data_IF_193978666920
#
_entry.id   IF_193978666920
#
_cell.length_a   1.000
_cell.length_b   1.000
_cell.length_c   1.000
_cell.angle_alpha   90.00
_cell.angle_beta   90.00
_cell.angle_gamma   90.00
#
_symmetry.space_group_name_H-M   'P 1'
#
loop_
_entity.id
_entity.type
_entity.pdbx_description
1 polymer ?
#
# COMPACT_ATOMS: atom_id res chain seq x y z
N UNK A 1 -34.39 -12.43 -17.00
CA UNK A 1 -33.72 -11.27 -16.68
C UNK A 1 -32.06 -11.27 -17.21
N UNK A 2 -31.60 -11.23 -17.96
CA UNK A 2 -30.66 -11.46 -18.84
C UNK A 2 -29.64 -10.87 -18.18
N UNK A 3 -28.22 -11.94 -17.63
CA UNK A 3 -27.37 -10.74 -16.79
C UNK A 3 -26.42 -10.25 -18.41
N UNK A 4 -26.36 -9.25 -18.08
CA UNK A 4 -25.43 -8.56 -19.41
C UNK A 4 -24.08 -8.52 -19.10
N UNK A 5 -23.16 -9.85 -19.13
CA UNK A 5 -21.46 -9.83 -19.53
C UNK A 5 -21.21 -10.15 -20.83
N UNK A 6 -21.51 -8.81 -21.66
CA UNK A 6 -21.14 -8.81 -22.71
C UNK A 6 -19.41 -9.06 -22.91
N UNK A 7 -18.71 -9.88 -23.41
CA UNK A 7 -17.34 -10.38 -23.48
C UNK A 7 -16.56 -9.63 -24.75
N UNK A 8 -17.59 -8.40 -25.17
CA UNK A 8 -16.50 -7.75 -25.94
C UNK A 8 -15.37 -7.55 -26.00
N UNK A 9 -14.50 -8.29 -26.55
CA UNK A 9 -13.14 -7.73 -25.89
C UNK A 9 -12.50 -6.59 -26.43
N UNK A 10 -12.79 -5.74 -28.21
CA UNK A 10 -12.54 -4.87 -28.63
C UNK A 10 -13.09 -3.68 -27.90
N UNK A 11 -14.10 -4.00 -27.06
CA UNK A 11 -14.50 -2.71 -26.61
C UNK A 11 -14.29 -2.28 -25.22
N UNK A 12 -14.21 -1.45 -24.81
CA UNK A 12 -13.53 -0.34 -23.20
C UNK A 12 -14.55 -0.43 -22.63
N UNK A 13 -14.96 -1.05 -21.82
CA UNK A 13 -16.11 -1.25 -20.62
C UNK A 13 -16.83 0.34 -20.42
N UNK A 14 -18.01 0.95 -20.53
CA UNK A 14 -18.29 1.91 -20.58
C UNK A 14 -18.08 2.17 -18.70
N UNK A 15 -17.02 3.40 -18.50
CA UNK A 15 -16.75 4.08 -17.23
C UNK A 15 -17.91 4.32 -16.65
N UNK A 16 -17.84 3.43 -15.56
CA UNK A 16 -18.83 3.67 -14.42
C UNK A 16 -19.28 4.40 -13.67
N UNK A 17 -20.53 5.08 -13.40
CA UNK A 17 -20.90 6.35 -12.57
C UNK A 17 -20.01 5.92 -11.14
N UNK A 18 -19.02 6.81 -11.07
CA UNK A 18 -18.53 6.95 -9.92
C UNK A 18 -19.09 6.47 -8.10
N UNK A 19 -18.57 5.33 -7.53
CA UNK A 19 -19.07 4.90 -6.48
C UNK A 19 -19.14 5.83 -5.35
N UNK A 20 -20.12 6.63 -4.77
CA UNK A 20 -20.16 7.56 -3.83
C UNK A 20 -19.74 6.87 -2.58
N UNK A 21 -18.63 6.84 -2.48
CA UNK A 21 -18.05 6.37 -0.70
C UNK A 21 -18.03 7.78 -0.01
N UNK A 22 -18.36 7.27 1.86
CA UNK A 22 -18.04 8.51 2.28
C UNK A 22 -17.11 9.65 2.53
N UNK A 23 -15.86 8.68 2.10
CA UNK A 23 -15.05 9.76 1.89
C UNK A 23 -13.93 9.95 0.88
N UNK A 24 -14.83 10.04 -0.32
CA UNK A 24 -14.67 9.82 -1.76
C UNK A 24 -14.51 11.65 -1.59
N UNK A 25 -13.33 12.46 -2.13
CA UNK A 25 -13.12 13.47 -2.58
C UNK A 25 -12.48 13.34 -3.90
N UNK A 26 -13.23 13.26 -5.12
CA UNK A 26 -12.48 12.84 -6.47
C UNK A 26 -10.70 13.30 -5.87
N UNK A 27 -9.99 12.90 -6.30
CA UNK A 27 -8.65 13.93 -6.69
C UNK A 27 -8.72 14.23 -7.85
N UNK A 28 -8.54 16.38 -8.39
CA UNK A 28 -8.90 16.53 -9.43
C UNK A 28 -7.58 15.86 -10.48
N UNK A 29 -8.12 15.73 -11.65
CA UNK A 29 -7.27 14.75 -12.33
C UNK A 29 -6.02 16.17 -13.01
N UNK A 30 -6.92 17.55 -13.36
CA UNK A 30 -5.96 18.54 -14.39
C UNK A 30 -4.95 18.92 -13.36
N UNK A 31 -3.83 19.14 -13.94
CA UNK A 31 -2.69 19.79 -13.28
C UNK A 31 -2.67 21.19 -12.47
N UNK A 32 -3.63 21.78 -13.08
CA UNK A 32 -3.91 23.52 -12.64
C UNK A 32 -5.25 23.36 -11.02
N UNK A 33 -6.05 22.39 -10.87
CA UNK A 33 -6.92 21.83 -10.83
C UNK A 33 -6.15 21.57 -9.04
N UNK A 34 -5.31 21.11 -9.65
CA UNK A 34 -4.75 20.13 -8.28
C UNK A 34 -3.27 21.43 -7.65
N UNK A 35 -2.54 22.04 -8.39
CA UNK A 35 -2.46 23.42 -7.16
C UNK A 35 -2.75 24.43 -6.84
N UNK A 36 -4.45 24.28 -6.64
CA UNK A 36 -5.46 25.25 -6.46
C UNK A 36 -5.75 24.77 -4.90
N UNK A 37 -5.75 22.99 -4.87
CA UNK A 37 -6.11 22.55 -3.51
C UNK A 37 -5.08 23.44 -2.20
N UNK A 38 -6.11 23.71 -1.48
CA UNK A 38 -5.13 24.39 0.12
C UNK A 38 -4.44 23.10 0.44
N UNK A 39 -2.95 23.52 0.64
CA UNK A 39 -2.48 22.38 1.57
C UNK A 39 -2.97 22.14 2.86
N UNK A 40 -2.64 21.00 3.40
CA UNK A 40 -3.31 20.13 4.59
C UNK A 40 -1.93 20.22 5.75
N UNK A 41 -1.93 20.93 6.64
CA UNK A 41 -0.88 20.82 7.62
C UNK A 41 -0.95 19.73 8.61
N UNK A 42 0.13 18.93 8.88
CA UNK A 42 -0.56 17.88 9.83
C UNK A 42 -0.01 18.41 11.05
N UNK A 43 0.08 17.66 12.26
CA UNK A 43 0.35 18.50 13.72
C UNK A 43 1.64 18.80 13.50
N UNK A 44 2.52 18.35 13.39
CA UNK A 44 3.98 18.08 13.62
C UNK A 44 4.22 19.40 12.27
N UNK A 45 3.82 19.68 11.06
CA UNK A 45 4.10 20.79 10.61
C UNK A 45 3.90 21.72 11.43
N UNK A 46 2.28 21.87 12.03
CA UNK A 46 1.64 23.25 12.91
C UNK A 46 3.39 23.63 13.54
N UNK A 47 3.30 22.19 14.54
CA UNK A 47 4.59 22.95 15.64
C UNK A 47 5.72 23.69 14.66
N UNK A 48 6.24 22.96 13.47
CA UNK A 48 7.34 23.49 12.91
C UNK A 48 6.83 25.07 12.70
N UNK A 49 5.66 25.48 11.77
CA UNK A 49 5.78 26.71 10.94
C UNK A 49 5.39 27.63 12.47
N UNK A 50 4.62 27.34 14.04
CA UNK A 50 4.75 28.26 14.55
C UNK A 50 5.77 29.13 14.87
N UNK A 51 6.80 28.06 15.21
CA UNK A 51 8.05 28.52 15.45
C UNK A 51 8.91 29.44 14.48
N UNK A 52 8.83 29.05 13.52
CA UNK A 52 8.63 29.57 11.36
C UNK A 52 8.11 29.53 11.10
N UNK A 53 7.48 30.69 11.12
CA UNK A 53 6.49 31.49 10.17
C UNK A 53 7.40 31.34 8.63
N UNK A 54 6.37 30.78 7.64
CA UNK A 54 7.08 30.41 6.48
C UNK A 54 5.89 30.91 5.51
N UNK A 55 5.98 32.38 5.09
CA UNK A 55 5.27 32.71 3.96
C UNK A 55 4.55 31.91 2.54
N UNK A 56 5.49 31.01 2.43
CA UNK A 56 5.85 29.97 1.34
C UNK A 56 5.35 28.43 1.48
N UNK A 57 4.11 28.68 2.52
CA UNK A 57 3.66 27.03 3.26
C UNK A 57 2.49 26.16 2.19
N UNK A 58 2.30 26.72 0.62
CA UNK A 58 2.12 26.34 -0.12
C UNK A 58 2.70 25.61 -1.23
N UNK A 59 4.06 26.11 -1.14
CA UNK A 59 5.40 25.66 -2.17
C UNK A 59 6.13 24.69 -1.51
N UNK A 60 6.47 24.84 -0.34
CA UNK A 60 7.04 23.54 0.67
C UNK A 60 6.53 22.20 0.67
N UNK A 61 7.60 21.18 0.80
CA UNK A 61 7.25 19.76 0.88
C UNK A 61 6.65 19.75 2.20
N UNK A 62 5.53 19.03 2.01
CA UNK A 62 5.15 18.41 3.52
C UNK A 62 4.99 17.24 3.67
N UNK A 63 4.71 16.90 5.04
CA UNK A 63 4.50 15.17 5.56
C UNK A 63 2.86 15.00 4.73
N UNK A 64 2.62 13.30 4.46
CA UNK A 64 1.08 13.52 4.61
C UNK A 64 0.71 12.90 5.74
N UNK A 65 -0.53 13.67 5.61
CA UNK A 65 -1.56 13.62 6.54
C UNK A 65 -1.60 12.35 7.21
N UNK A 66 -2.47 11.38 6.35
CA UNK A 66 -2.73 10.21 6.61
C UNK A 66 -1.57 9.55 7.17
N UNK A 67 -1.68 8.89 8.36
CA UNK A 67 -0.74 7.50 8.46
C UNK A 67 -1.19 6.49 7.91
N UNK A 68 0.17 5.28 7.10
CA UNK A 68 -0.51 4.40 6.38
C UNK A 68 -0.78 3.12 7.39
N UNK A 69 -1.77 2.27 7.16
CA UNK A 69 -1.93 1.25 8.03
C UNK A 69 -0.92 0.53 8.28
N UNK A 70 -0.76 0.22 9.38
CA UNK A 70 0.60 -0.74 10.08
C UNK A 70 0.16 -2.04 8.63
N UNK A 71 1.67 -2.73 8.04
CA UNK A 71 1.82 -4.40 8.07
C UNK A 71 0.70 -4.54 8.24
N UNK A 72 -0.21 -5.99 7.79
CA UNK A 72 -0.86 -7.21 8.45
C UNK A 72 -0.15 -7.64 8.92
N UNK A 73 -0.16 -8.57 10.05
CA UNK A 73 0.58 -10.04 10.67
C UNK A 73 1.04 -11.21 9.35
N UNK A 74 1.87 -11.73 9.23
CA UNK A 74 2.57 -12.83 8.25
C UNK A 74 2.76 -11.49 6.38
N UNK A 75 2.40 -10.27 6.25
CA UNK A 75 2.04 -9.92 5.43
C UNK A 75 3.47 -9.71 4.46
N UNK A 76 4.42 -10.19 5.05
CA UNK A 76 6.16 -10.02 4.73
C UNK A 76 6.57 -11.42 4.78
N UNK A 77 5.55 -12.45 5.56
CA UNK A 77 5.68 -13.49 5.48
C UNK A 77 6.17 -14.30 3.89
N UNK A 78 7.14 -15.23 3.67
CA UNK A 78 7.29 -15.87 2.13
C UNK A 78 6.61 -17.06 2.80
N UNK A 79 5.24 -17.60 1.96
CA UNK A 79 4.57 -18.80 2.05
C UNK A 79 5.02 -19.50 1.13
N UNK A 80 6.31 -19.63 0.48
CA UNK A 80 6.93 -20.42 -0.78
C UNK A 80 8.01 -21.28 0.31
N UNK A 81 8.28 -22.43 0.05
CA UNK A 81 8.79 -23.78 0.47
C UNK A 81 10.60 -23.04 0.41
N UNK A 82 11.44 -22.99 1.58
CA UNK A 82 12.83 -22.53 1.13
C UNK A 82 13.07 -24.10 -0.04
N UNK A 83 13.05 -25.38 0.59
CA UNK A 83 13.33 -26.55 0.17
C UNK A 83 12.00 -27.25 -0.24
N UNK A 84 12.12 -28.30 -1.39
CA UNK A 84 10.96 -28.88 -1.79
C UNK A 84 11.68 -30.62 -1.34
N UNK A 85 11.47 -31.29 -0.64
CA UNK A 85 11.98 -32.85 -0.11
C UNK A 85 11.22 -33.60 -0.94
N UNK A 86 11.68 -34.51 -1.86
CA UNK A 86 11.06 -35.91 -2.34
C UNK A 86 10.45 -36.70 -1.88
N UNK A 87 8.96 -37.22 -1.73
CA UNK A 87 8.84 -38.67 -0.85
C UNK A 87 8.43 -39.34 -1.60
N UNK A 88 8.45 -41.10 -1.36
CA UNK A 88 8.97 -42.01 -1.82
C UNK A 88 7.65 -42.44 -2.94
N UNK A 89 6.40 -41.78 -2.28
CA UNK A 89 5.09 -41.77 -3.45
C UNK A 89 5.05 -40.68 -4.51
N UNK A 90 5.99 -40.01 -4.91
CA UNK A 90 6.27 -38.93 -6.03
C UNK A 90 5.62 -37.53 -5.41
N UNK A 91 4.94 -37.76 -4.20
CA UNK A 91 4.71 -36.34 -3.42
C UNK A 91 5.59 -35.60 -3.36
N UNK A 92 5.37 -34.10 -3.09
CA UNK A 92 6.79 -33.16 -2.36
C UNK A 92 6.37 -32.47 -0.95
N UNK A 93 7.29 -32.91 -0.27
CA UNK A 93 7.24 -32.53 1.41
C UNK A 93 7.33 -31.00 1.46
N UNK A 94 6.95 -30.45 2.34
CA UNK A 94 7.13 -28.96 2.34
C UNK A 94 7.91 -28.88 3.82
N UNK A 95 9.15 -28.59 4.22
CA UNK A 95 10.41 -28.22 5.28
C UNK A 95 10.66 -27.02 5.48
N UNK A 96 10.43 -26.16 6.20
CA UNK A 96 10.95 -25.02 6.86
C UNK A 96 12.23 -25.26 7.58
N UNK A 97 13.47 -25.28 7.18
CA UNK A 97 14.82 -24.87 7.63
C UNK A 97 15.00 -24.02 8.43
N UNK A 98 15.21 -24.13 10.23
CA UNK A 98 15.32 -22.54 10.94
C UNK A 98 16.85 -22.58 10.82
N UNK A 99 18.11 -22.49 9.47
CA UNK A 99 18.84 -22.35 9.91
C UNK A 99 19.50 -21.33 10.29
N UNK A 100 18.87 -20.38 10.10
CA UNK A 100 19.26 -19.02 10.66
C UNK A 100 19.14 -18.72 12.15
N UNK A 101 17.61 -19.80 12.95
CA UNK A 101 17.83 -19.42 14.35
C UNK A 101 18.94 -20.51 15.13
N UNK A 102 19.16 -21.27 14.23
CA UNK A 102 20.11 -22.55 15.24
C UNK A 102 21.84 -21.67 14.85
N UNK A 103 21.72 -21.21 13.43
CA UNK A 103 23.18 -20.27 13.50
C UNK A 103 23.28 -19.00 14.23
N UNK A 104 22.24 -18.49 14.61
CA UNK A 104 21.93 -16.91 15.84
C UNK A 104 22.18 -17.35 17.10
N UNK A 105 21.65 -18.83 17.63
CA UNK A 105 21.91 -19.21 18.47
C UNK A 105 23.33 -19.83 19.03
N UNK A 106 24.19 -20.42 18.17
CA UNK A 106 25.53 -20.43 18.00
C UNK A 106 26.42 -19.66 18.03
N UNK A 107 25.84 -18.35 17.53
CA UNK A 107 27.05 -17.26 17.45
C UNK A 107 26.58 -16.38 19.14
N UNK A 108 25.58 -16.49 20.25
CA UNK A 108 24.91 -15.56 21.26
C UNK A 108 25.85 -16.61 22.48
N UNK A 109 26.88 -17.44 22.24
CA UNK A 109 27.59 -17.79 23.43
C UNK A 109 28.79 -17.68 23.39
#
# INVERSE_FOLDING_TARGET
>A
MASSWSVDFDKLPSREPQVNYKYYKPVPRKKRERKQLKARTCPDCEKYYAFNPNSKLQESSRHRDYKRPKTPPFFWELDFPEHLEPTDGGEYKFSKSNEYEETFKKYQK
#
